data_IF_136573531197
#
_entry.id   IF_136573531197
#
_cell.length_a   1.000
_cell.length_b   1.000
_cell.length_c   1.000
_cell.angle_alpha   90.00
_cell.angle_beta   90.00
_cell.angle_gamma   90.00
#
_symmetry.space_group_name_H-M   'P 1'
#
loop_
_entity.id
_entity.type
_entity.pdbx_description
1 polymer ?
#
# COMPACT_ATOMS: atom_id res chain seq x y z
N UNK A 1 15.63 8.44 -13.13
CA UNK A 1 14.98 7.67 -12.81
C UNK A 1 15.15 6.84 -11.51
N UNK A 2 14.62 6.95 -10.39
CA UNK A 2 14.65 6.24 -9.10
C UNK A 2 13.62 5.12 -9.01
N UNK A 3 14.40 4.15 -8.81
CA UNK A 3 13.53 2.51 -8.57
C UNK A 3 12.95 2.61 -7.50
N UNK A 4 11.46 2.43 -7.38
CA UNK A 4 11.57 2.62 -6.04
C UNK A 4 11.34 0.75 -6.21
N UNK A 5 12.15 0.66 -4.59
CA UNK A 5 12.69 -0.68 -4.18
C UNK A 5 11.11 -0.72 -3.43
N UNK A 6 9.90 -1.95 -3.49
CA UNK A 6 9.19 -2.02 -2.77
C UNK A 6 9.73 -3.34 -1.89
N UNK A 7 9.74 -3.34 -0.59
CA UNK A 7 10.66 -3.91 0.32
C UNK A 7 9.23 -5.53 0.49
N UNK A 8 10.33 -6.59 -0.04
CA UNK A 8 9.73 -7.41 -0.26
C UNK A 8 9.39 -8.63 1.80
N UNK A 9 8.65 -7.64 2.24
CA UNK A 9 8.65 -8.78 3.81
C UNK A 9 7.03 -8.93 3.78
N UNK A 10 6.63 -9.68 2.63
CA UNK A 10 6.30 -11.18 3.99
C UNK A 10 6.19 -12.15 2.23
N UNK A 11 7.36 -12.76 2.60
CA UNK A 11 7.04 -14.03 1.81
C UNK A 11 8.22 -15.12 2.76
N UNK A 12 6.31 -15.94 3.35
CA UNK A 12 6.57 -16.92 4.41
C UNK A 12 6.14 -17.84 4.15
N UNK A 13 5.88 -17.82 2.68
CA UNK A 13 4.64 -19.66 2.78
C UNK A 13 5.26 -19.97 1.41
N UNK A 14 6.24 -21.58 1.60
CA UNK A 14 5.82 -22.41 -0.21
C UNK A 14 7.41 -22.30 -0.95
N UNK A 15 7.62 -23.32 -0.82
CA UNK A 15 8.29 -24.55 -1.79
C UNK A 15 9.03 -24.25 -2.99
N UNK A 16 10.39 -24.82 -2.95
CA UNK A 16 11.25 -24.60 -3.98
C UNK A 16 10.60 -25.59 -4.97
N UNK A 17 11.31 -24.58 -6.27
CA UNK A 17 11.27 -25.59 -8.09
C UNK A 17 12.19 -24.92 -8.68
N UNK A 18 13.46 -25.66 -9.11
CA UNK A 18 14.33 -24.96 -10.08
C UNK A 18 14.25 -24.72 -11.09
N UNK A 19 15.29 -23.92 -11.49
CA UNK A 19 15.45 -23.12 -12.79
C UNK A 19 15.48 -24.12 -14.07
N UNK A 20 15.66 -22.96 -15.15
CA UNK A 20 16.01 -23.89 -16.68
C UNK A 20 15.48 -23.47 -17.76
N UNK A 21 15.93 -22.85 -19.25
CA UNK A 21 16.52 -22.06 -19.42
C UNK A 21 15.99 -21.55 -20.80
N UNK A 22 16.52 -19.79 -20.68
CA UNK A 22 15.94 -18.82 -21.72
C UNK A 22 16.26 -19.14 -22.99
N UNK A 23 15.54 -18.59 -23.67
CA UNK A 23 15.93 -19.11 -25.61
C UNK A 23 15.23 -17.31 -26.08
N UNK A 24 16.02 -17.30 -26.93
CA UNK A 24 16.44 -15.29 -27.72
C UNK A 24 15.74 -15.36 -28.57
N UNK A 25 15.89 -14.37 -28.87
CA UNK A 25 15.97 -13.27 -30.35
C UNK A 25 13.85 -12.15 -30.03
N UNK A 26 13.79 -11.36 -31.30
CA UNK A 26 15.11 -10.69 -31.51
C UNK A 26 14.21 -9.12 -32.23
N UNK A 27 15.13 -8.22 -32.56
CA UNK A 27 14.87 -7.12 -33.34
C UNK A 27 13.53 -6.25 -33.81
N UNK A 28 14.02 -5.04 -33.46
CA UNK A 28 13.32 -3.89 -33.37
C UNK A 28 13.31 -3.49 -35.44
N UNK A 29 12.60 -3.13 -35.91
CA UNK A 29 12.28 -1.70 -36.92
C UNK A 29 12.31 -0.58 -36.62
N UNK A 30 13.27 0.36 -36.89
CA UNK A 30 12.81 1.79 -37.18
C UNK A 30 11.81 2.26 -37.74
N UNK A 31 11.03 2.78 -37.38
CA UNK A 31 10.34 3.96 -38.26
C UNK A 31 10.22 5.39 -38.21
N UNK A 32 10.49 5.71 -39.51
CA UNK A 32 10.77 6.87 -40.21
C UNK A 32 10.37 7.96 -39.86
N UNK A 33 10.43 9.13 -39.67
CA UNK A 33 9.83 10.33 -39.70
C UNK A 33 9.66 11.13 -40.61
N UNK A 34 8.39 11.76 -41.20
CA UNK A 34 8.57 12.48 -42.07
C UNK A 34 7.20 13.48 -41.72
N UNK A 35 7.50 15.02 -42.41
CA UNK A 35 7.94 15.98 -41.15
C UNK A 35 6.77 16.61 -41.15
N UNK A 36 6.50 17.77 -40.41
CA UNK A 36 5.51 18.89 -40.28
C UNK A 36 5.50 19.93 -41.10
N UNK A 37 3.99 20.74 -41.58
CA UNK A 37 4.29 21.92 -42.34
C UNK A 37 3.90 23.15 -41.19
N UNK A 38 4.76 24.28 -41.21
CA UNK A 38 4.57 25.82 -40.86
C UNK A 38 3.88 26.67 -41.36
N UNK A 39 2.97 27.34 -40.77
CA UNK A 39 2.11 28.36 -40.74
C UNK A 39 1.73 28.84 -41.65
N UNK A 40 0.43 29.80 -41.62
CA UNK A 40 0.17 30.73 -42.29
C UNK A 40 -1.27 31.81 -41.44
N UNK A 41 -0.50 32.79 -41.12
CA UNK A 41 -0.71 33.91 -40.34
C UNK A 41 -1.82 34.69 -41.29
N UNK A 42 -3.01 35.19 -40.66
CA UNK A 42 -3.55 36.09 -40.98
C UNK A 42 -4.82 36.55 -39.64
N UNK A 43 -5.76 37.27 -39.46
CA UNK A 43 -5.57 38.67 -39.09
C UNK A 43 -6.94 39.17 -37.76
N UNK A 44 -6.59 39.76 -37.36
CA UNK A 44 -7.96 40.55 -36.56
C UNK A 44 -9.09 41.44 -37.10
N UNK A 45 -10.09 41.76 -36.80
CA UNK A 45 -10.42 42.96 -36.33
C UNK A 45 -11.13 42.67 -35.11
N UNK A 46 -10.81 43.83 -34.33
CA UNK A 46 -11.44 44.03 -33.15
C UNK A 46 -13.16 45.01 -33.43
N UNK A 47 -14.02 44.40 -32.51
CA UNK A 47 -14.92 45.00 -32.29
C UNK A 47 -15.38 45.08 -30.76
N UNK A 48 -15.42 46.23 -30.03
CA UNK A 48 -15.88 46.89 -28.87
C UNK A 48 -17.44 46.60 -29.00
N UNK A 49 -17.77 45.93 -27.59
CA UNK A 49 -19.22 46.26 -27.71
C UNK A 49 -19.63 45.61 -25.96
N UNK A 50 -19.52 47.05 -24.73
CA UNK A 50 -20.46 46.98 -24.01
C UNK A 50 -20.36 45.99 -22.64
N UNK A 51 -20.17 46.70 -21.23
CA UNK A 51 -20.46 45.78 -19.89
C UNK A 51 -21.43 45.50 -19.63
N UNK A 52 -21.79 43.91 -18.82
CA UNK A 52 -22.93 44.14 -18.20
C UNK A 52 -22.50 43.74 -16.54
N UNK A 53 -22.28 44.47 -15.38
CA UNK A 53 -21.84 43.86 -14.42
C UNK A 53 -23.27 42.95 -13.85
N UNK A 54 -23.07 41.66 -13.52
CA UNK A 54 -23.54 40.55 -12.72
C UNK A 54 -22.88 40.00 -11.69
N UNK A 55 -23.18 40.67 -10.47
CA UNK A 55 -22.87 39.63 -8.92
C UNK A 55 -23.28 38.43 -8.70
N UNK A 56 -22.46 37.19 -8.98
CA UNK A 56 -22.67 36.25 -8.48
C UNK A 56 -21.99 36.07 -7.57
N UNK A 57 -22.76 35.89 -6.18
CA UNK A 57 -21.62 35.33 -4.95
C UNK A 57 -20.68 34.16 -5.67
N UNK A 58 -19.44 34.22 -5.36
CA UNK A 58 -18.38 33.69 -5.21
C UNK A 58 -18.90 33.04 -3.55
N UNK A 59 -19.35 31.65 -3.70
CA UNK A 59 -19.59 30.93 -2.44
C UNK A 59 -18.62 30.17 -1.69
N UNK A 60 -17.42 31.43 -1.52
CA UNK A 60 -16.44 30.76 -0.65
C UNK A 60 -16.16 29.15 -0.49
N UNK A 61 -15.93 28.53 -1.09
CA UNK A 61 -15.93 27.29 -1.20
C UNK A 61 -15.05 27.24 0.46
N UNK A 62 -15.64 26.55 1.84
CA UNK A 62 -14.64 26.52 2.87
C UNK A 62 -13.83 25.81 2.57
N UNK A 63 -12.43 26.59 2.33
CA UNK A 63 -11.18 25.67 2.20
C UNK A 63 -11.14 25.05 3.17
N UNK A 64 -11.17 23.86 2.86
CA UNK A 64 -10.86 22.35 3.81
C UNK A 64 -9.78 22.80 4.01
N UNK A 65 -9.14 22.99 5.79
CA UNK A 65 -8.14 23.20 6.21
C UNK A 65 -7.65 21.65 5.63
N UNK A 66 -6.24 21.88 5.01
CA UNK A 66 -5.54 20.80 4.55
C UNK A 66 -4.91 19.97 5.35
N UNK A 67 -5.29 19.64 6.41
CA UNK A 67 -4.74 18.47 7.42
C UNK A 67 -4.34 17.21 6.72
N UNK A 68 -3.46 17.34 6.35
CA UNK A 68 -2.81 15.81 6.42
C UNK A 68 -2.90 15.12 7.46
N UNK A 69 -3.17 13.82 6.58
CA UNK A 69 -3.31 13.05 7.95
C UNK A 69 -2.20 12.33 8.72
N UNK A 70 -2.31 12.21 9.82
CA UNK A 70 -0.97 11.79 10.91
C UNK A 70 -1.48 10.11 11.24
N UNK A 71 -0.33 9.58 10.35
CA UNK A 71 0.10 8.32 10.18
C UNK A 71 0.69 7.55 12.04
N UNK A 72 0.19 7.94 13.02
CA UNK A 72 1.42 7.76 14.04
C UNK A 72 1.13 5.42 14.87
N UNK A 73 0.48 5.18 13.87
CA UNK A 73 0.79 3.79 14.24
C UNK A 73 -1.38 3.17 13.91
N UNK A 74 -1.31 2.36 14.62
CA UNK A 74 -2.75 1.12 14.71
C UNK A 74 -3.67 1.33 15.77
N UNK A 75 -4.81 2.37 15.87
CA UNK A 75 -5.41 2.26 16.88
C UNK A 75 -4.73 2.77 18.53
N UNK A 76 -4.82 2.25 19.01
CA UNK A 76 -3.80 2.66 20.35
C UNK A 76 -2.63 2.07 20.46
N UNK A 77 -1.85 1.43 19.27
CA UNK A 77 -0.57 0.94 19.08
C UNK A 77 -0.43 2.18 18.39
N UNK A 78 1.02 3.15 19.25
CA UNK A 78 1.50 4.28 18.38
C UNK A 78 2.98 3.74 17.68
N UNK A 79 4.13 3.80 17.05
CA UNK A 79 5.63 3.62 16.10
C UNK A 79 6.39 4.46 17.57
N UNK A 80 6.99 3.69 17.83
CA UNK A 80 7.74 3.54 19.10
C UNK A 80 7.66 3.43 20.18
N UNK A 81 6.66 2.49 20.40
CA UNK A 81 6.24 1.96 21.72
C UNK A 81 6.57 0.71 21.58
N UNK A 82 7.15 0.43 22.85
CA UNK A 82 7.94 -0.97 23.03
C UNK A 82 6.93 -2.26 23.32
N UNK A 83 7.07 -3.38 23.27
CA UNK A 83 6.65 -4.63 22.86
C UNK A 83 5.46 -4.64 24.46
N UNK A 84 5.63 -3.97 25.40
CA UNK A 84 4.78 -4.29 26.34
C UNK A 84 3.78 -3.46 26.45
N UNK A 85 3.60 -2.10 26.27
CA UNK A 85 2.91 -0.84 25.62
C UNK A 85 1.90 -1.49 24.32
N UNK A 86 2.68 -1.95 23.37
CA UNK A 86 1.76 -2.58 22.15
C UNK A 86 0.73 -3.63 22.71
N UNK A 87 1.08 -4.81 23.35
CA UNK A 87 0.46 -5.54 24.41
C UNK A 87 -0.81 -5.07 25.17
N UNK A 88 -0.07 -4.10 25.80
CA UNK A 88 -1.64 -3.57 26.30
C UNK A 88 -2.51 -2.86 25.34
N UNK A 89 -1.84 -1.86 24.37
CA UNK A 89 -3.11 -1.26 23.39
C UNK A 89 -3.67 -2.97 22.72
N UNK A 90 -3.22 -4.43 21.88
CA UNK A 90 -4.08 -5.06 21.69
C UNK A 90 -4.90 -5.38 23.22
N UNK A 91 -4.79 -5.53 24.50
CA UNK A 91 -5.61 -5.73 25.59
C UNK A 91 -6.89 -4.74 24.87
N UNK A 92 -6.29 -3.76 25.31
CA UNK A 92 -7.53 -2.01 25.03
C UNK A 92 -8.34 -2.02 23.77
N UNK A 93 -7.82 -2.67 22.88
CA UNK A 93 -8.30 -2.43 21.48
C UNK A 93 -8.99 -3.66 20.89
N UNK A 94 -8.47 -4.62 21.07
CA UNK A 94 -9.37 -6.34 21.00
C UNK A 94 -10.09 -7.26 21.72
N UNK A 95 -9.42 -6.52 23.15
CA UNK A 95 -9.69 -7.61 24.50
C UNK A 95 -9.01 -8.83 24.10
N UNK A 96 -7.95 -8.79 23.54
CA UNK A 96 -6.92 -9.63 23.46
C UNK A 96 -6.28 -10.20 24.73
N UNK A 97 -6.47 -11.33 25.48
CA UNK A 97 -5.84 -12.28 26.67
C UNK A 97 -4.44 -12.70 26.06
N UNK A 98 -3.44 -12.76 27.15
CA UNK A 98 -1.88 -12.59 26.97
C UNK A 98 -1.92 -14.00 26.51
N UNK A 99 -2.34 -14.87 26.51
CA UNK A 99 -1.76 -16.32 25.80
C UNK A 99 -2.56 -16.41 24.48
N UNK A 100 -3.14 -15.19 23.82
CA UNK A 100 -3.62 -15.28 22.88
C UNK A 100 -2.58 -14.59 21.23
N UNK A 101 -2.04 -13.41 22.24
CA UNK A 101 -1.21 -12.97 21.32
C UNK A 101 0.52 -13.92 21.72
N UNK A 102 0.72 -14.06 20.13
CA UNK A 102 1.85 -14.64 19.84
C UNK A 102 3.09 -14.14 19.58
N UNK A 103 4.29 -14.79 19.70
CA UNK A 103 5.79 -14.02 19.31
C UNK A 103 6.32 -14.40 18.25
N UNK A 104 6.60 -13.93 17.58
CA UNK A 104 7.41 -14.32 16.13
C UNK A 104 8.69 -13.31 15.76
N UNK A 105 10.31 -14.58 15.64
CA UNK A 105 11.27 -13.77 15.56
C UNK A 105 11.19 -13.93 13.48
N UNK A 106 11.69 -12.75 13.03
CA UNK A 106 12.53 -12.66 11.33
C UNK A 106 13.48 -12.66 11.64
N UNK A 107 14.21 -13.73 11.37
CA UNK A 107 15.97 -14.24 12.30
C UNK A 107 17.24 -13.49 10.62
N UNK A 108 15.82 -13.29 9.46
CA UNK A 108 16.55 -12.34 8.09
C UNK A 108 17.16 -10.80 8.36
N UNK A 109 15.50 -10.13 9.25
CA UNK A 109 15.80 -8.76 9.52
C UNK A 109 16.19 -8.32 10.72
N UNK A 110 16.69 -9.78 11.78
CA UNK A 110 16.83 -9.46 13.09
C UNK A 110 15.24 -8.56 14.02
N UNK A 111 14.49 -8.77 13.35
CA UNK A 111 13.15 -8.23 13.86
C UNK A 111 12.17 -9.28 15.06
N UNK A 112 11.82 -8.42 16.05
CA UNK A 112 10.69 -9.66 16.69
C UNK A 112 9.15 -8.67 16.61
N UNK A 113 8.40 -9.95 16.20
CA UNK A 113 7.08 -10.01 16.06
C UNK A 113 5.73 -10.02 16.95
N UNK A 114 5.02 -9.45 17.62
CA UNK A 114 3.43 -9.98 17.62
C UNK A 114 2.54 -10.23 16.78
N UNK A 115 1.76 -11.09 17.09
CA UNK A 115 0.85 -11.35 16.61
C UNK A 115 -0.66 -11.97 17.09
N UNK A 116 -1.93 -11.45 16.67
CA UNK A 116 -3.16 -11.79 17.37
C UNK A 116 -4.28 -11.78 15.93
N UNK A 117 -4.68 -12.93 16.09
CA UNK A 117 -6.10 -13.67 15.07
C UNK A 117 -7.06 -12.25 15.42
N UNK A 118 -7.79 -11.76 15.07
CA UNK A 118 -8.78 -10.75 15.29
C UNK A 118 -10.22 -10.76 14.07
N UNK A 119 -10.84 -11.58 14.75
CA UNK A 119 -12.22 -11.28 13.96
C UNK A 119 -12.71 -10.09 14.04
N UNK A 120 -13.43 -10.05 12.39
CA UNK A 120 -13.73 -8.70 12.35
C UNK A 120 -13.09 -7.18 12.54
N UNK A 121 -12.02 -7.93 11.85
CA UNK A 121 -10.91 -6.28 12.17
C UNK A 121 -11.52 -4.94 10.89
N UNK A 122 -11.72 -6.02 10.40
CA UNK A 122 -13.21 -5.19 9.54
C UNK A 122 -14.75 -5.66 9.22
N UNK A 123 -15.33 -4.95 9.40
CA UNK A 123 -16.58 -5.51 9.72
C UNK A 123 -17.01 -6.40 8.32
N UNK A 124 -17.62 -7.20 8.60
CA UNK A 124 -17.82 -8.50 7.70
C UNK A 124 -16.61 -8.56 6.57
N UNK A 125 -15.28 -8.65 7.16
CA UNK A 125 -14.40 -8.79 6.41
C UNK A 125 -13.41 -10.37 6.60
N UNK A 126 -14.21 -10.98 7.38
CA UNK A 126 -13.70 -12.29 8.01
C UNK A 126 -12.25 -12.04 9.11
N UNK A 127 -11.96 -12.95 9.21
CA UNK A 127 -10.69 -12.71 10.38
C UNK A 127 -9.53 -13.07 10.15
N UNK A 128 -8.90 -11.18 10.39
CA UNK A 128 -7.40 -11.21 10.02
C UNK A 128 -6.07 -11.46 11.06
N UNK A 129 -5.39 -11.55 10.63
CA UNK A 129 -4.02 -11.73 11.60
C UNK A 129 -3.49 -10.44 11.59
N UNK A 130 -3.51 -9.95 12.75
CA UNK A 130 -2.46 -8.91 13.11
C UNK A 130 -1.19 -9.00 13.51
N UNK A 131 -0.82 -8.10 12.91
CA UNK A 131 1.46 -8.40 13.11
C UNK A 131 1.74 -7.05 13.83
N UNK A 132 2.46 -6.75 14.95
CA UNK A 132 3.23 -5.58 15.35
C UNK A 132 4.67 -6.25 15.36
N UNK A 133 5.19 -5.40 14.73
CA UNK A 133 6.47 -5.37 13.99
C UNK A 133 7.73 -4.87 15.04
N UNK A 134 8.49 -5.02 15.84
CA UNK A 134 9.86 -4.40 16.39
C UNK A 134 11.19 -4.25 15.65
N UNK A 135 11.65 -2.69 15.87
CA UNK A 135 12.70 -2.81 14.80
C UNK A 135 13.77 -3.29 15.52
N UNK A 136 14.62 -3.94 14.33
CA UNK A 136 16.21 -4.51 14.94
C UNK A 136 16.51 -3.75 15.81
N UNK A 137 17.15 -2.81 15.62
CA UNK A 137 17.93 -1.75 16.63
C UNK A 137 17.69 -0.94 17.63
N UNK A 138 16.06 -0.48 17.55
CA UNK A 138 15.00 0.47 18.79
C UNK A 138 14.63 -0.37 19.71
N UNK A 139 14.16 -1.89 18.91
CA UNK A 139 13.11 -2.88 19.80
C UNK A 139 11.76 -2.06 19.97
N UNK A 140 11.53 -1.34 19.02
CA UNK A 140 10.03 -0.31 19.33
C UNK A 140 9.47 -0.58 18.07
N UNK A 141 8.18 -0.35 18.08
CA UNK A 141 7.17 -0.59 16.80
C UNK A 141 7.30 0.22 15.41
N UNK A 142 7.79 -0.34 14.53
CA UNK A 142 8.28 0.41 13.46
C UNK A 142 7.07 -0.05 12.28
N UNK A 143 6.14 -0.75 12.41
CA UNK A 143 5.31 -1.63 11.33
C UNK A 143 3.74 -2.32 11.46
N UNK A 144 2.83 -2.32 11.42
CA UNK A 144 1.86 -3.30 11.59
C UNK A 144 1.14 -3.23 10.54
N UNK A 145 1.10 -4.76 10.51
CA UNK A 145 0.16 -5.38 9.25
C UNK A 145 -0.92 -6.02 9.55
N UNK A 146 -2.12 -6.33 8.50
CA UNK A 146 -3.00 -6.93 8.78
C UNK A 146 -2.71 -7.80 7.49
N UNK A 147 -3.24 -9.06 7.86
CA UNK A 147 -3.25 -9.93 6.49
C UNK A 147 -4.86 -10.48 6.40
N UNK A 148 -5.51 -10.69 5.65
CA UNK A 148 -6.77 -11.72 5.32
C UNK A 148 -6.24 -12.74 4.48
N UNK A 149 -6.49 -13.64 4.59
CA UNK A 149 -6.52 -14.82 3.18
C UNK A 149 -7.04 -16.15 3.83
N UNK A 150 -7.21 -17.42 3.43
CA UNK A 150 -7.47 -19.01 4.14
C UNK A 150 -6.53 -19.24 4.40
N UNK A 151 -5.51 -18.80 5.19
CA UNK A 151 -4.94 -19.32 6.21
C UNK A 151 -5.26 -18.49 7.52
N UNK A 152 -5.63 -17.31 7.54
CA UNK A 152 -6.37 -16.65 8.90
C UNK A 152 -7.67 -16.86 8.90
N UNK A 153 -8.75 -17.41 8.14
CA UNK A 153 -10.02 -17.83 7.74
C UNK A 153 -10.61 -18.66 6.42
N UNK A 154 -10.95 -19.98 7.09
CA UNK A 154 -11.17 -20.87 6.16
C UNK A 154 -12.47 -20.31 5.18
N UNK A 155 -13.04 -19.70 5.55
CA UNK A 155 -14.11 -19.30 4.58
C UNK A 155 -14.04 -17.88 4.03
N UNK A 156 -12.97 -17.04 3.96
CA UNK A 156 -12.45 -16.30 2.82
C UNK A 156 -12.40 -16.75 1.63
N UNK A 157 -13.09 -16.15 0.32
CA UNK A 157 -13.29 -15.71 -0.87
C UNK A 157 -12.59 -14.76 -1.95
N UNK A 158 -11.57 -15.33 -2.86
CA UNK A 158 -11.34 -14.10 -3.50
C UNK A 158 -12.18 -12.61 -3.42
N UNK A 159 -13.98 -13.07 -3.94
CA UNK A 159 -14.72 -12.06 -4.04
C UNK A 159 -14.50 -11.19 -2.58
N UNK A 160 -14.81 -11.95 -1.37
CA UNK A 160 -14.29 -10.97 -0.57
C UNK A 160 -13.12 -10.47 -0.08
N UNK A 161 -11.65 -10.76 -0.61
CA UNK A 161 -10.83 -10.27 -0.37
C UNK A 161 -10.97 -8.91 -1.45
N UNK A 162 -11.43 -9.14 -2.53
CA UNK A 162 -11.80 -7.93 -3.45
C UNK A 162 -12.69 -6.74 -2.76
N UNK A 163 -13.82 -7.28 -2.29
CA UNK A 163 -14.63 -6.45 -2.28
C UNK A 163 -13.77 -5.86 -0.56
N UNK A 164 -13.58 -6.57 0.58
CA UNK A 164 -12.60 -5.49 1.45
C UNK A 164 -11.73 -4.91 0.69
N UNK A 165 -10.69 -5.33 -0.05
CA UNK A 165 -9.35 -4.46 -0.62
C UNK A 165 -10.61 -2.93 -1.23
N UNK A 166 -11.50 -2.99 -1.78
CA UNK A 166 -12.27 -1.99 -2.14
C UNK A 166 -12.65 -0.94 -1.26
N UNK A 167 -13.76 -1.68 -0.16
CA UNK A 167 -13.89 -0.79 0.64
C UNK A 167 -12.68 0.15 1.71
N UNK A 168 -11.56 -0.92 1.90
CA UNK A 168 -10.40 -0.10 2.24
C UNK A 168 -9.92 0.57 1.36
N UNK A 169 -9.65 0.90 0.04
CA UNK A 169 -9.43 1.74 -0.76
C UNK A 169 -9.99 2.81 -0.68
N UNK A 170 -11.87 3.20 -0.66
CA UNK A 170 -12.41 4.09 -0.94
C UNK A 170 -12.20 4.72 0.71
N UNK A 171 -12.35 3.95 1.88
CA UNK A 171 -11.83 4.59 3.32
C UNK A 171 -10.40 5.53 3.40
N UNK A 172 -9.63 4.70 2.60
CA UNK A 172 -8.18 5.15 2.96
C UNK A 172 -8.26 6.59 2.07
N UNK A 173 -8.35 6.69 0.75
CA UNK A 173 -9.30 8.00 -0.28
C UNK A 173 -9.61 9.27 0.59
N UNK A 174 -10.53 8.54 1.65
CA UNK A 174 -11.04 9.72 2.64
C UNK A 174 -10.33 10.30 3.32
N UNK A 175 -9.15 10.03 3.62
CA UNK A 175 -8.42 10.35 5.04
C UNK A 175 -7.35 11.62 5.05
N UNK A 176 -7.08 12.12 4.01
CA UNK A 176 -6.40 13.67 3.51
C UNK A 176 -4.74 12.98 3.53
N UNK A 177 -4.58 11.83 2.74
CA UNK A 177 -2.92 11.81 2.46
C UNK A 177 -2.37 12.82 1.69
N UNK A 178 -0.94 12.87 2.04
CA UNK A 178 -0.12 13.77 1.26
C UNK A 178 -0.13 13.19 -0.61
N UNK A 179 -0.86 14.38 -1.26
CA UNK A 179 -1.34 14.07 -2.71
C UNK A 179 -0.36 13.63 -3.42
N UNK A 180 0.77 13.73 -3.38
CA UNK A 180 1.73 13.07 -4.27
C UNK A 180 2.18 12.01 -3.70
N UNK A 181 2.13 11.71 -2.76
CA UNK A 181 2.49 10.10 -2.17
C UNK A 181 1.50 9.25 -2.44
N UNK A 182 0.37 9.18 -2.98
CA UNK A 182 -0.82 8.81 -3.57
C UNK A 182 -0.90 7.84 -4.36
N UNK A 183 -0.80 6.88 -4.36
CA UNK A 183 -1.21 5.56 -5.99
C UNK A 183 -2.29 4.48 -5.36
N UNK A 184 -3.08 4.53 -6.46
CA UNK A 184 -3.82 3.18 -6.59
C UNK A 184 -3.78 2.50 -7.53
N UNK A 185 -4.30 1.36 -7.45
CA UNK A 185 -4.62 0.51 -8.42
C UNK A 185 -3.69 0.17 -9.58
N UNK A 186 -1.93 0.04 -8.76
CA UNK A 186 -1.00 -0.52 -9.61
C UNK A 186 -0.28 -1.52 -9.71
N UNK A 187 -0.61 -2.20 -11.24
CA UNK A 187 0.03 -3.66 -10.67
C UNK A 187 1.31 -3.68 -10.64
N UNK A 188 1.49 -4.59 -9.38
CA UNK A 188 2.66 -5.32 -8.89
C UNK A 188 2.92 -6.72 -9.50
N UNK A 189 4.09 -7.13 -9.10
CA UNK A 189 4.72 -8.46 -9.25
C UNK A 189 3.34 -9.19 -7.99
N UNK A 190 2.91 -10.27 -8.43
CA UNK A 190 1.83 -11.08 -7.72
C UNK A 190 0.88 -10.50 -7.45
N UNK A 191 0.34 -9.48 -7.51
CA UNK A 191 -0.79 -8.64 -7.21
C UNK A 191 -1.01 -6.68 -7.71
N UNK A 192 -1.99 -6.16 -7.26
CA UNK A 192 -1.95 -4.88 -7.21
C UNK A 192 -2.23 -4.17 -5.93
N UNK A 193 -1.47 -2.93 -6.05
CA UNK A 193 -1.41 -2.03 -4.87
C UNK A 193 -2.43 -0.83 -5.07
N UNK A 194 -3.71 -1.72 -4.38
CA UNK A 194 -4.65 -1.07 -4.36
C UNK A 194 -4.98 -0.05 -3.75
N UNK A 195 -4.24 0.73 -2.87
CA UNK A 195 -3.91 1.91 -2.15
C UNK A 195 -2.30 2.31 -1.76
N UNK A 196 -1.87 3.55 -1.66
CA UNK A 196 -0.22 3.72 -1.09
C UNK A 196 -1.12 5.30 -0.73
N UNK A 197 -0.71 5.81 0.55
CA UNK A 197 -0.75 6.83 0.74
C UNK A 197 0.63 7.19 1.93
N UNK A 198 1.10 8.65 1.95
CA UNK A 198 1.67 8.89 3.18
C UNK A 198 1.45 9.92 3.79
N UNK A 199 1.91 10.60 5.11
CA UNK A 199 2.17 11.63 5.71
C UNK A 199 2.67 13.04 5.61
N UNK A 200 2.55 13.56 6.56
CA UNK A 200 3.81 14.76 6.18
C UNK A 200 5.19 14.31 6.84
N UNK A 201 5.00 13.31 7.86
CA UNK A 201 6.49 12.81 7.76
C UNK A 201 7.23 11.38 7.02
N UNK A 202 6.25 11.06 5.65
CA UNK A 202 6.80 10.19 5.01
C UNK A 202 6.63 8.54 5.57
N UNK A 203 5.62 8.43 6.99
CA UNK A 203 5.18 7.32 7.16
C UNK A 203 4.17 6.70 6.29
N UNK A 204 3.90 5.53 6.03
CA UNK A 204 2.79 5.16 5.20
C UNK A 204 1.48 4.07 5.20
N UNK A 205 0.75 4.61 5.04
CA UNK A 205 -0.48 3.09 4.71
C UNK A 205 -0.23 2.40 3.14
N UNK A 206 -0.34 1.37 3.16
CA UNK A 206 0.27 0.16 1.66
C UNK A 206 -0.60 -0.94 1.78
N UNK A 207 -2.18 -0.85 1.29
CA UNK A 207 -2.93 -2.11 0.67
C UNK A 207 -2.51 -2.81 -0.51
N UNK A 208 -2.85 -3.89 -0.35
CA UNK A 208 -1.62 -4.77 -1.90
C UNK A 208 -2.95 -5.81 -1.27
N UNK A 209 -3.62 -6.59 -2.92
CA UNK A 209 -4.22 -7.44 -3.32
C UNK A 209 -3.21 -7.97 -4.11
N UNK A 210 -2.94 -8.82 -3.71
CA UNK A 210 -2.28 -10.39 -3.76
C UNK A 210 -3.18 -11.37 -4.60
N UNK A 211 -2.46 -12.05 -5.46
CA UNK A 211 -2.90 -13.15 -5.96
C UNK A 211 -2.35 -14.07 -7.72
N UNK A 212 -3.03 -14.81 -7.66
CA UNK A 212 -2.72 -15.25 -9.16
C UNK A 212 -3.12 -14.26 -10.19
N UNK A 213 -1.99 -14.39 -11.54
CA UNK A 213 -2.60 -14.05 -12.81
C UNK A 213 -3.18 -15.20 -13.58
N UNK A 214 -3.87 -14.88 -14.42
CA UNK A 214 -4.51 -15.97 -15.40
C UNK A 214 -4.67 -15.18 -16.83
N UNK A 215 -4.21 -15.89 -17.63
CA UNK A 215 -4.06 -15.22 -19.00
C UNK A 215 -5.40 -15.53 -19.94
N UNK A 216 -6.60 -15.29 -19.93
CA UNK A 216 -7.49 -15.45 -21.02
C UNK A 216 -7.32 -15.18 -22.42
N UNK A 217 -8.28 -15.82 -23.21
CA UNK A 217 -8.43 -16.00 -24.65
C UNK A 217 -7.93 -14.58 -25.13
N UNK A 218 -8.33 -13.51 -24.47
CA UNK A 218 -7.83 -12.36 -25.15
C UNK A 218 -6.77 -11.39 -24.69
N UNK A 219 -5.37 -11.94 -24.28
CA UNK A 219 -4.36 -11.61 -23.77
C UNK A 219 -4.53 -10.72 -22.38
N UNK A 220 -5.99 -11.05 -21.65
CA UNK A 220 -6.20 -10.28 -20.47
C UNK A 220 -5.71 -10.78 -19.09
N UNK A 221 -5.31 -10.08 -18.45
CA UNK A 221 -4.78 -10.93 -17.18
C UNK A 221 -5.89 -10.86 -16.43
N UNK A 222 -6.25 -11.62 -15.69
CA UNK A 222 -7.48 -11.41 -15.02
C UNK A 222 -6.41 -11.93 -13.47
N UNK A 223 -6.81 -11.67 -12.03
CA UNK A 223 -5.94 -11.71 -10.95
C UNK A 223 -7.04 -12.49 -10.15
N UNK A 224 -6.63 -13.55 -9.49
CA UNK A 224 -7.50 -14.21 -8.80
C UNK A 224 -6.91 -14.05 -7.03
N UNK A 225 -7.74 -13.06 -6.46
CA UNK A 225 -7.24 -12.71 -5.27
C UNK A 225 -6.77 -14.62 -4.07
N UNK A 226 -5.96 -13.97 -3.36
CA UNK A 226 -5.46 -15.26 -2.45
C UNK A 226 -5.42 -14.70 -1.30
N UNK A 227 -4.59 -13.14 -0.98
CA UNK A 227 -4.72 -12.50 0.35
C UNK A 227 -4.83 -10.77 -0.10
N UNK A 228 -5.51 -10.09 1.11
CA UNK A 228 -5.57 -9.14 1.15
C UNK A 228 -4.11 -8.53 2.35
N UNK A 229 -3.59 -7.76 1.94
CA UNK A 229 -2.31 -7.36 3.36
C UNK A 229 -2.69 -6.14 3.33
N UNK A 230 -2.58 -5.27 4.49
CA UNK A 230 -2.89 -4.02 4.88
C UNK A 230 -1.58 -3.72 5.88
N UNK A 231 -0.59 -2.69 5.50
CA UNK A 231 1.30 -2.20 6.25
C UNK A 231 0.28 -0.66 6.92
N UNK A 232 0.55 -0.60 7.85
CA UNK A 232 1.10 0.90 8.76
C UNK A 232 2.72 1.04 8.92
N UNK A 233 3.70 1.77 8.06
CA UNK A 233 5.00 1.91 8.12
C UNK A 233 5.75 2.85 8.96
N UNK A 234 6.40 3.08 10.06
CA UNK A 234 7.10 4.18 10.33
C UNK A 234 7.89 4.89 9.14
N UNK A 235 8.97 3.60 8.41
CA UNK A 235 9.63 4.47 7.76
C UNK A 235 10.21 3.57 6.71
N UNK A 236 9.58 3.16 5.56
CA UNK A 236 9.48 2.48 4.30
C UNK A 236 10.80 2.97 3.68
N UNK A 237 11.40 4.05 3.71
CA UNK A 237 12.87 4.22 2.66
C UNK A 237 13.89 3.78 3.83
N UNK A 238 13.93 3.88 5.18
CA UNK A 238 15.00 3.22 5.82
C UNK A 238 14.70 2.30 7.33
N UNK A 239 13.63 1.04 7.01
CA UNK A 239 13.25 0.73 7.80
C UNK A 239 14.26 0.10 9.35
N UNK A 240 14.47 0.38 10.01
CA UNK A 240 15.03 -0.62 11.43
C UNK A 240 15.13 -1.78 11.50
N UNK A 241 15.68 -2.49 10.14
CA UNK A 241 16.11 -3.95 10.18
C UNK A 241 17.83 -4.31 9.93
N UNK A 242 17.77 -5.02 10.00
CA UNK A 242 19.02 -5.43 9.26
C UNK A 242 19.49 -5.63 8.15
N UNK A 243 20.42 -4.78 8.12
CA UNK A 243 21.14 -5.01 6.20
C UNK A 243 22.66 -5.33 6.15
N UNK A 244 23.11 -6.46 5.28
CA UNK A 244 24.27 -6.42 5.21
C UNK A 244 24.83 -5.32 4.70
N UNK A 245 25.97 -4.42 5.13
CA UNK A 245 26.89 -3.73 4.38
C UNK A 245 27.48 -3.91 3.38
N UNK A 246 27.61 -3.37 2.06
CA UNK A 246 28.33 -3.50 0.93
C UNK A 246 30.18 -3.68 1.90
N UNK A 247 30.43 -5.14 0.71
CA UNK A 247 31.54 -5.74 1.37
C UNK A 247 31.97 -6.19 2.09
N UNK A 248 30.65 -6.83 3.27
CA UNK A 248 31.21 -7.55 4.32
C UNK A 248 30.93 -9.32 3.71
N UNK A 249 30.83 -9.61 2.50
CA UNK A 249 31.52 -11.01 2.09
C UNK A 249 31.18 -10.79 0.47
#
# INVERSE_FOLDING_TARGET
MRKIYLIPAVVGLLTSIAAGPLAAQGAVPKQKAAPAPKAAAAGAPAAAGTSVAAGANSAETPAADDKIKAIDGFRSAKFGMNEADVRAAMTKDFNAKPDAIKAQDNASELTHSILLSVPELLPNGGTAELSYVFGYKSKSLIQVGAVWSKGTDAAITPEKLFSNANILRAHFMGEGFKPDSIAVNMPVAGGIVMFRGSDAKDRSVILLLQGTFENKENNQRVLTPTSLLLFYVADAKSPDIFKLPPGQF
#
